data_IF_902047585785
#
_entry.id   IF_902047585785
#
_cell.length_a   1.000
_cell.length_b   1.000
_cell.length_c   1.000
_cell.angle_alpha   90.00
_cell.angle_beta   90.00
_cell.angle_gamma   90.00
#
_symmetry.space_group_name_H-M   'P 1'
#
loop_
_entity.id
_entity.type
_entity.pdbx_description
1 polymer ?
#
# COMPACT_ATOMS: atom_id res chain seq x y z
N UNK A 1 20.01 23.55 31.62
CA UNK A 1 19.39 24.21 30.25
C UNK A 1 18.31 23.58 29.63
N UNK A 2 17.05 23.55 29.35
CA UNK A 2 16.01 22.85 28.92
C UNK A 2 16.05 23.17 26.91
N UNK A 3 17.19 22.17 26.26
CA UNK A 3 17.15 22.64 25.16
C UNK A 3 15.43 21.65 24.30
N UNK A 4 15.03 22.75 23.66
CA UNK A 4 13.84 21.74 22.79
C UNK A 4 14.31 20.81 22.07
N UNK A 5 14.04 19.58 22.66
CA UNK A 5 14.31 18.53 21.71
C UNK A 5 13.57 18.35 20.94
N UNK A 6 13.99 17.63 19.56
CA UNK A 6 13.99 18.10 18.05
C UNK A 6 14.06 16.62 17.62
N UNK A 7 13.33 15.75 16.84
CA UNK A 7 13.08 14.55 16.33
C UNK A 7 13.07 14.86 14.69
N UNK A 8 14.25 14.50 14.03
CA UNK A 8 13.66 14.61 12.40
C UNK A 8 14.00 13.91 11.55
N UNK A 9 13.35 13.35 10.97
CA UNK A 9 12.71 12.57 9.84
C UNK A 9 13.37 12.99 8.25
N UNK A 10 14.19 12.39 7.78
CA UNK A 10 14.89 12.23 6.36
C UNK A 10 14.01 11.30 5.47
N UNK A 11 14.42 11.84 4.58
CA UNK A 11 13.27 10.74 3.28
C UNK A 11 14.79 10.56 1.96
N UNK A 12 14.99 9.35 2.13
CA UNK A 12 15.74 8.65 1.16
C UNK A 12 14.68 8.73 -0.58
N UNK A 13 14.30 8.95 -0.33
CA UNK A 13 13.32 9.00 -1.98
C UNK A 13 12.12 10.10 -1.56
N UNK A 14 12.35 10.71 -2.84
CA UNK A 14 11.18 11.82 -2.93
C UNK A 14 9.71 10.99 -2.97
N UNK A 15 9.73 9.85 -3.63
CA UNK A 15 8.32 9.14 -3.85
C UNK A 15 7.41 9.43 -2.42
N UNK A 16 8.33 8.84 -1.53
CA UNK A 16 7.93 8.29 -0.15
C UNK A 16 7.19 10.12 0.44
N UNK A 17 7.86 11.13 0.58
CA UNK A 17 7.63 12.70 0.54
C UNK A 17 6.11 13.08 -0.71
N UNK A 18 6.21 12.53 -1.32
CA UNK A 18 4.96 13.01 -2.61
C UNK A 18 4.10 12.04 -2.26
N UNK A 19 3.93 10.88 -1.73
CA UNK A 19 2.97 9.93 -1.72
C UNK A 19 2.08 9.23 -0.39
N UNK A 20 2.90 9.46 0.71
CA UNK A 20 2.51 9.63 1.63
C UNK A 20 1.96 10.92 2.75
N UNK A 21 1.19 10.76 3.39
CA UNK A 21 0.83 11.51 4.70
C UNK A 21 1.75 11.21 5.90
N UNK A 22 2.63 12.13 6.72
CA UNK A 22 2.96 11.83 7.95
C UNK A 22 2.14 12.62 8.90
N UNK A 23 1.85 11.22 10.12
CA UNK A 23 1.68 11.12 11.69
C UNK A 23 2.49 11.25 12.01
N UNK A 24 3.11 12.25 13.50
CA UNK A 24 3.64 11.84 14.71
C UNK A 24 2.11 12.35 15.66
N UNK A 25 2.63 11.06 16.75
CA UNK A 25 1.95 11.26 18.13
C UNK A 25 2.41 11.16 19.26
N UNK A 26 2.84 11.63 20.34
CA UNK A 26 3.12 11.16 21.24
C UNK A 26 2.04 11.04 22.23
N UNK A 27 2.22 9.89 23.52
CA UNK A 27 1.10 9.67 24.38
C UNK A 27 -0.06 9.32 23.84
N UNK A 28 -0.44 9.22 22.82
CA UNK A 28 -1.74 9.46 21.70
C UNK A 28 -2.26 10.73 21.10
N UNK A 29 -1.19 12.10 21.72
CA UNK A 29 -1.71 13.19 20.96
C UNK A 29 -0.94 13.60 19.75
N UNK A 30 -1.36 14.34 18.81
CA UNK A 30 -0.66 14.51 17.64
C UNK A 30 0.66 15.14 17.97
N UNK A 31 1.29 15.47 17.16
CA UNK A 31 2.48 16.11 17.50
C UNK A 31 2.95 17.50 15.85
N UNK A 32 2.53 18.71 16.38
CA UNK A 32 3.29 19.49 15.31
C UNK A 32 4.10 19.13 14.28
N UNK A 33 3.70 19.03 13.24
CA UNK A 33 5.24 18.96 12.23
C UNK A 33 5.49 19.96 11.21
N UNK A 34 6.89 20.37 11.25
CA UNK A 34 7.29 21.78 10.34
C UNK A 34 8.19 20.80 9.28
N UNK A 35 8.02 21.62 8.03
CA UNK A 35 8.71 20.88 6.71
C UNK A 35 9.90 21.75 6.92
N UNK A 36 11.24 21.45 6.85
CA UNK A 36 12.26 22.15 6.18
C UNK A 36 13.18 21.39 5.74
N UNK A 37 13.83 22.25 4.48
CA UNK A 37 15.00 21.66 4.05
C UNK A 37 14.21 20.04 3.09
N UNK A 38 13.27 20.45 2.97
CA UNK A 38 12.42 18.94 2.64
C UNK A 38 12.29 17.77 3.22
N UNK A 39 12.91 17.87 4.76
CA UNK A 39 12.50 17.29 5.80
C UNK A 39 11.55 17.56 6.84
N UNK A 40 11.04 16.33 7.51
CA UNK A 40 10.13 16.96 8.77
C UNK A 40 10.88 16.79 10.19
N UNK A 41 10.68 17.86 10.60
CA UNK A 41 11.31 18.08 12.20
C UNK A 41 10.34 18.33 12.71
N UNK A 42 10.37 17.75 14.07
CA UNK A 42 9.18 17.23 14.79
C UNK A 42 9.48 17.86 16.30
N UNK A 43 9.31 18.96 17.27
CA UNK A 43 9.61 19.62 18.16
C UNK A 43 8.63 18.52 19.32
N UNK A 44 9.38 18.01 20.15
CA UNK A 44 9.08 16.81 21.56
C UNK A 44 9.03 17.66 22.35
N UNK A 45 7.29 17.98 22.72
CA UNK A 45 7.29 18.34 24.51
C UNK A 45 8.36 17.36 25.51
N UNK A 46 8.34 17.96 26.81
CA UNK A 46 9.15 17.21 28.04
C UNK A 46 8.36 16.28 27.79
N UNK A 47 9.31 14.89 28.11
CA UNK A 47 8.76 13.80 27.47
C UNK A 47 7.18 13.44 28.83
N UNK A 48 6.14 13.09 28.48
CA UNK A 48 5.60 13.05 29.21
C UNK A 48 5.65 11.39 30.00
N UNK A 49 4.80 10.91 30.93
CA UNK A 49 4.78 9.51 31.68
C UNK A 49 5.12 8.50 30.28
N UNK A 50 4.72 8.67 29.15
CA UNK A 50 4.49 7.53 27.98
C UNK A 50 5.64 8.21 27.31
N UNK A 51 6.60 7.59 27.53
CA UNK A 51 7.95 8.02 26.76
C UNK A 51 7.36 7.23 24.95
N UNK A 52 6.94 7.52 24.67
CA UNK A 52 6.14 6.53 23.26
C UNK A 52 6.10 7.70 22.00
N UNK A 53 6.87 7.07 21.65
CA UNK A 53 6.57 8.23 20.06
C UNK A 53 6.02 7.39 19.56
N UNK A 54 5.19 7.71 17.86
CA UNK A 54 4.80 6.61 17.06
C UNK A 54 4.56 7.51 15.71
N UNK A 55 5.45 7.10 14.71
CA UNK A 55 5.30 7.96 13.59
C UNK A 55 4.63 6.73 12.33
N UNK A 56 4.00 7.68 12.07
CA UNK A 56 2.64 6.99 10.67
C UNK A 56 3.16 7.41 9.49
N UNK A 57 3.07 6.86 8.62
CA UNK A 57 3.01 7.21 7.09
C UNK A 57 2.03 6.47 6.27
N UNK A 58 1.04 7.16 6.20
CA UNK A 58 -0.05 6.79 5.69
C UNK A 58 -0.21 7.02 4.07
N UNK A 59 -0.02 6.22 3.26
CA UNK A 59 -0.13 5.85 1.66
C UNK A 59 -1.48 6.62 1.15
N UNK A 60 -1.52 7.99 0.37
CA UNK A 60 -2.32 8.68 -0.20
C UNK A 60 -2.56 8.20 -1.50
N UNK A 61 -1.85 7.10 -2.13
CA UNK A 61 -2.09 7.12 -3.12
C UNK A 61 -3.53 6.17 -3.44
N UNK A 62 -4.25 5.47 -2.40
CA UNK A 62 -4.99 5.37 -2.37
C UNK A 62 -6.61 5.71 -1.97
N UNK A 63 -6.25 6.88 -1.54
CA UNK A 63 -7.38 8.51 -1.34
C UNK A 63 -7.45 9.24 -2.73
N UNK A 64 -6.41 9.02 -3.33
CA UNK A 64 -6.32 9.97 -4.10
C UNK A 64 -7.24 9.47 -5.63
N UNK A 65 -7.96 9.80 -6.37
CA UNK A 65 -9.27 9.64 -7.64
C UNK A 65 -7.92 9.46 -8.55
N UNK A 66 -6.49 9.81 -8.55
CA UNK A 66 -4.98 9.46 -9.52
C UNK A 66 -4.64 7.72 -8.89
N UNK A 67 -5.25 7.30 -8.45
CA UNK A 67 -4.73 5.79 -7.76
C UNK A 67 -5.34 4.66 -9.59
N UNK A 68 -6.29 4.77 -10.18
CA UNK A 68 -6.48 4.10 -11.54
C UNK A 68 -5.65 4.41 -12.14
N UNK A 69 -4.83 5.82 -12.59
CA UNK A 69 -3.81 5.82 -13.36
C UNK A 69 -2.58 5.49 -12.98
N UNK A 70 -2.08 5.17 -11.57
CA UNK A 70 -0.59 4.66 -11.44
C UNK A 70 -0.98 3.66 -11.68
N UNK A 71 -2.34 3.05 -11.42
CA UNK A 71 -2.11 1.31 -11.55
C UNK A 71 -2.45 0.52 -12.72
N UNK A 72 -2.95 1.61 -13.99
CA UNK A 72 -2.98 0.69 -15.09
C UNK A 72 -1.45 0.50 -16.25
N UNK A 73 -0.71 1.30 -15.74
CA UNK A 73 0.80 1.20 -16.78
C UNK A 73 1.01 -0.15 -15.48
N UNK A 74 1.49 -0.15 -14.64
CA UNK A 74 1.56 -1.67 -14.34
C UNK A 74 0.99 -2.66 -14.23
N UNK A 75 -0.25 -2.48 -14.78
CA UNK A 75 -1.02 -3.67 -15.17
C UNK A 75 -0.69 -3.37 -16.85
N UNK A 76 -0.12 -2.92 -17.47
CA UNK A 76 0.16 -3.01 -18.72
C UNK A 76 1.63 -3.87 -19.50
N UNK A 77 2.52 -2.63 -18.28
CA UNK A 77 3.73 -3.81 -18.23
C UNK A 77 3.56 -5.00 -17.37
N UNK A 78 2.78 -5.19 -16.29
CA UNK A 78 2.75 -6.61 -15.59
C UNK A 78 2.34 -7.64 -17.49
N UNK A 79 1.28 -7.48 -18.07
CA UNK A 79 0.91 -7.87 -19.13
C UNK A 79 1.17 -7.99 -20.00
N UNK A 80 2.55 -7.75 -20.20
CA UNK A 80 3.94 -7.86 -21.38
C UNK A 80 4.96 -8.66 -20.63
N UNK A 81 4.73 -9.15 -19.43
CA UNK A 81 5.83 -10.47 -19.05
C UNK A 81 6.80 -9.88 -18.27
N UNK A 82 7.27 -8.68 -17.96
CA UNK A 82 8.91 -7.95 -17.76
C UNK A 82 8.86 -7.29 -16.81
N UNK A 83 7.56 -7.40 -15.60
CA UNK A 83 7.92 -7.18 -14.25
C UNK A 83 8.32 -8.02 -13.09
N UNK A 84 9.25 -8.05 -12.79
CA UNK A 84 10.08 -8.88 -11.15
C UNK A 84 9.33 -8.49 -10.08
N UNK A 85 9.48 -9.58 -9.10
CA UNK A 85 8.89 -8.87 -7.53
C UNK A 85 9.80 -7.56 -7.60
N UNK A 86 10.99 -7.34 -7.95
CA UNK A 86 11.33 -6.18 -7.57
C UNK A 86 11.04 -5.00 -7.86
N UNK A 87 10.29 -4.99 -9.43
CA UNK A 87 9.58 -3.87 -9.80
C UNK A 87 8.40 -3.37 -9.17
N UNK A 88 7.50 -4.82 -9.18
CA UNK A 88 6.39 -4.48 -8.55
C UNK A 88 6.61 -3.62 -6.82
N UNK A 89 7.57 -4.09 -6.10
CA UNK A 89 8.01 -3.55 -4.99
C UNK A 89 8.56 -2.14 -4.91
N UNK A 90 8.95 -1.35 -6.21
CA UNK A 90 9.57 -0.11 -6.37
C UNK A 90 8.13 0.53 -6.85
N UNK A 91 6.77 0.47 -7.60
CA UNK A 91 5.78 0.96 -7.84
C UNK A 91 5.04 1.22 -6.80
N UNK A 92 5.26 0.63 -5.08
CA UNK A 92 4.66 1.26 -4.31
C UNK A 92 3.35 0.09 -3.91
N UNK A 93 3.30 -0.74 -3.18
CA UNK A 93 2.33 -0.86 -2.48
C UNK A 93 2.07 0.06 -1.42
N UNK A 94 0.63 0.81 -1.33
CA UNK A 94 0.16 1.74 -0.46
C UNK A 94 -0.03 0.46 0.69
N UNK A 95 0.98 0.68 1.34
CA UNK A 95 1.09 -0.07 2.99
C UNK A 95 0.78 1.43 3.69
N UNK A 96 0.46 1.15 4.75
CA UNK A 96 1.05 2.08 5.97
C UNK A 96 2.25 1.86 6.41
N UNK A 97 3.29 2.89 6.91
CA UNK A 97 4.68 2.65 7.68
C UNK A 97 4.50 2.96 8.63
N UNK A 98 4.66 2.59 9.75
CA UNK A 98 4.63 2.40 11.48
C UNK A 98 6.02 2.29 11.95
N UNK A 99 6.41 3.51 12.49
CA UNK A 99 7.74 2.98 14.01
C UNK A 99 7.27 3.64 15.22
N UNK A 100 7.77 2.92 16.03
CA UNK A 100 7.60 2.74 17.77
C UNK A 100 8.75 2.80 18.17
N UNK A 101 8.98 4.55 18.61
CA UNK A 101 10.20 4.75 19.60
C UNK A 101 9.67 4.83 21.04
N UNK A 102 10.49 3.98 22.15
CA UNK A 102 10.54 4.60 23.32
C UNK A 102 11.32 5.31 23.30
N UNK A 103 11.63 6.42 24.09
CA UNK A 103 12.91 7.61 24.29
C UNK A 103 12.90 7.90 25.75
N UNK A 104 14.46 7.76 26.18
CA UNK A 104 14.89 7.88 27.18
C UNK A 104 15.28 9.74 27.57
N UNK A 105 15.32 10.12 29.10
CA UNK A 105 15.99 11.41 28.81
C UNK A 105 16.75 12.14 28.47
N UNK A 106 17.53 11.15 27.32
CA UNK A 106 19.02 11.65 26.89
C UNK A 106 18.86 11.75 25.24
N UNK A 107 17.39 11.30 24.82
CA UNK A 107 17.07 11.21 23.36
C UNK A 107 17.91 12.36 22.64
N UNK A 108 18.90 11.68 21.33
CA UNK A 108 18.89 12.35 20.34
C UNK A 108 19.04 11.07 19.07
N UNK A 109 17.93 11.23 18.31
CA UNK A 109 17.06 10.61 17.32
C UNK A 109 17.06 11.37 16.13
N UNK A 110 17.44 10.75 14.82
CA UNK A 110 17.43 10.59 13.47
C UNK A 110 16.67 9.92 13.14
N UNK A 111 15.24 10.04 12.33
CA UNK A 111 14.70 8.50 11.53
C UNK A 111 15.13 8.99 9.95
N UNK A 112 15.59 8.19 9.34
CA UNK A 112 15.44 7.68 8.02
C UNK A 112 14.65 6.97 7.45
N UNK A 113 13.61 7.50 6.71
CA UNK A 113 12.72 6.98 5.99
C UNK A 113 12.69 6.50 4.34
N UNK A 114 12.56 4.91 4.40
CA UNK A 114 12.81 4.54 2.97
C UNK A 114 12.72 3.37 2.65
N UNK A 115 11.85 3.09 1.13
CA UNK A 115 11.02 2.10 0.69
C UNK A 115 11.75 0.95 0.65
N UNK A 116 10.97 0.56 2.38
CA UNK A 116 12.01 -1.09 2.48
C UNK A 116 10.49 -1.84 3.11
N UNK A 117 10.45 -2.89 2.18
CA UNK A 117 9.58 -4.11 3.14
C UNK A 117 9.49 -4.05 4.60
N UNK A 118 10.76 -4.82 4.39
CA UNK A 118 11.33 -5.23 5.98
C UNK A 118 11.55 -4.42 6.98
N UNK A 119 12.00 -3.21 6.84
CA UNK A 119 12.39 -2.05 7.91
C UNK A 119 12.17 -0.44 7.19
N UNK A 120 11.09 0.11 6.87
CA UNK A 120 10.57 0.86 6.29
C UNK A 120 11.66 1.95 6.93
N UNK A 121 12.03 2.31 8.45
CA UNK A 121 12.50 3.18 8.99
C UNK A 121 13.72 3.08 9.45
N UNK A 122 15.22 3.83 8.94
CA UNK A 122 16.27 3.65 9.88
C UNK A 122 16.79 4.79 10.96
N UNK A 123 16.68 3.97 11.85
CA UNK A 123 16.83 5.14 13.24
C UNK A 123 18.45 4.94 13.56
N UNK A 124 19.08 6.52 13.87
CA UNK A 124 20.16 6.81 14.01
C UNK A 124 19.72 7.80 15.22
N UNK A 125 21.34 7.73 16.45
CA UNK A 125 21.33 8.16 17.46
C UNK A 125 21.17 7.35 19.18
N UNK A 126 21.05 8.07 20.02
CA UNK A 126 21.04 6.96 21.32
C UNK A 126 20.00 7.58 21.84
N UNK A 127 19.41 6.96 22.81
CA UNK A 127 18.30 7.25 23.90
C UNK A 127 16.64 6.97 23.89
N UNK A 128 16.88 5.53 22.63
CA UNK A 128 16.08 5.40 22.35
C UNK A 128 15.84 3.44 22.00
N UNK A 129 14.80 2.75 22.07
CA UNK A 129 14.61 1.72 21.93
C UNK A 129 12.89 1.61 20.86
N UNK A 130 13.66 0.87 20.25
CA UNK A 130 12.72 0.49 18.87
C UNK A 130 11.82 -0.41 19.35
N UNK A 131 10.73 -0.32 19.37
CA UNK A 131 9.00 -1.19 19.57
C UNK A 131 8.57 -1.61 18.59
N UNK A 132 8.70 -0.70 17.66
CA UNK A 132 8.18 -1.38 16.19
C UNK A 132 8.44 -0.83 15.40
N UNK A 133 8.77 -1.53 13.99
CA UNK A 133 9.41 -0.80 12.62
C UNK A 133 8.58 -1.83 11.30
N UNK A 134 7.68 -1.32 10.64
CA UNK A 134 7.09 -2.22 9.81
C UNK A 134 5.63 -1.45 9.17
N UNK A 135 5.29 -2.64 8.59
CA UNK A 135 4.51 -2.30 7.50
C UNK A 135 2.85 -2.83 8.52
N UNK A 136 1.84 -1.77 8.29
CA UNK A 136 0.73 -1.79 8.74
C UNK A 136 -0.12 -2.10 7.21
N UNK A 137 -0.96 -3.11 7.13
CA UNK A 137 -1.54 -3.38 6.33
C UNK A 137 -3.08 -2.70 5.84
N UNK A 138 -3.43 -1.73 5.21
CA UNK A 138 -4.66 -0.93 4.82
C UNK A 138 -5.50 -2.03 4.66
N UNK A 139 -6.43 -1.98 5.75
CA UNK A 139 -8.00 -2.86 5.65
C UNK A 139 -8.84 -2.91 4.72
N UNK A 140 -9.14 -3.47 3.65
CA UNK A 140 -9.86 -3.59 2.22
C UNK A 140 -9.03 -3.60 1.07
N UNK A 141 -7.70 -3.23 1.40
CA UNK A 141 -6.83 -2.67 0.09
C UNK A 141 -7.09 -3.73 -0.72
N UNK A 142 -6.59 -5.21 0.05
CA UNK A 142 -6.99 -6.87 -1.24
C UNK A 142 -8.15 -6.59 -1.86
N UNK A 143 -9.60 -5.93 -1.74
CA UNK A 143 -10.81 -5.62 -2.04
C UNK A 143 -10.73 -4.35 -3.31
N UNK A 144 -10.02 -3.43 -2.78
CA UNK A 144 -9.80 -2.59 -3.47
C UNK A 144 -9.02 -2.49 -4.81
N UNK A 145 -7.63 -3.30 -4.44
CA UNK A 145 -7.05 -3.80 -5.60
C UNK A 145 -7.61 -4.90 -6.46
N UNK A 146 -8.49 -5.57 -5.85
CA UNK A 146 -9.20 -6.59 -6.81
C UNK A 146 -10.08 -5.98 -7.68
N UNK A 147 -10.67 -4.82 -7.40
CA UNK A 147 -11.96 -4.24 -8.07
C UNK A 147 -11.13 -3.48 -8.99
N UNK A 148 -10.15 -2.71 -8.15
CA UNK A 148 -8.99 -1.71 -9.62
C UNK A 148 -8.31 -2.31 -10.30
N UNK A 149 -8.47 -3.84 -10.34
CA UNK A 149 -7.22 -4.27 -10.90
C UNK A 149 -7.82 -5.98 -11.70
N UNK A 150 -8.50 -6.56 -10.52
CA UNK A 150 -8.49 -7.81 -11.45
C UNK A 150 -9.68 -7.96 -12.20
N UNK A 151 -10.95 -6.94 -11.96
CA UNK A 151 -12.38 -6.59 -12.66
C UNK A 151 -12.18 -5.70 -13.88
N UNK A 152 -11.38 -4.84 -13.92
CA UNK A 152 -11.05 -4.46 -15.45
C UNK A 152 -10.71 -5.88 -16.10
N UNK A 153 -9.69 -6.47 -16.21
CA UNK A 153 -8.99 -7.06 -17.12
C UNK A 153 -9.77 -8.62 -16.85
N UNK A 154 -10.76 -8.69 -16.09
CA UNK A 154 -11.77 -9.98 -16.70
C UNK A 154 -12.92 -9.33 -17.57
N UNK A 155 -13.24 -8.28 -17.23
CA UNK A 155 -14.22 -7.48 -18.26
C UNK A 155 -13.37 -7.79 -19.68
N UNK A 156 -12.03 -7.14 -19.49
CA UNK A 156 -11.50 -7.06 -20.92
C UNK A 156 -11.48 -8.61 -21.54
N UNK A 157 -11.03 -9.04 -21.19
CA UNK A 157 -10.93 -10.92 -21.05
C UNK A 157 -12.06 -11.33 -21.62
N UNK A 158 -12.74 -11.17 -20.85
CA UNK A 158 -14.37 -11.14 -22.00
C UNK A 158 -14.89 -10.56 -22.60
N UNK A 159 -14.67 -9.48 -22.50
CA UNK A 159 -14.85 -8.95 -24.17
C UNK A 159 -14.10 -9.20 -25.54
N UNK A 160 -12.86 -9.50 -25.19
CA UNK A 160 -12.07 -9.95 -26.11
C UNK A 160 -12.16 -12.00 -26.62
N UNK A 161 -12.82 -12.51 -25.53
CA UNK A 161 -13.50 -13.70 -25.41
C UNK A 161 -14.83 -13.70 -26.28
N UNK A 162 -15.62 -12.46 -25.82
CA UNK A 162 -17.17 -12.47 -26.94
C UNK A 162 -16.91 -11.99 -28.01
N UNK A 163 -15.91 -11.32 -28.35
CA UNK A 163 -15.25 -10.91 -30.32
C UNK A 163 -14.59 -12.31 -30.64
N UNK A 164 -13.90 -13.29 -30.02
CA UNK A 164 -13.74 -14.48 -30.33
C UNK A 164 -14.97 -14.97 -30.84
N UNK A 165 -15.38 -15.19 -29.83
CA UNK A 165 -16.63 -16.38 -30.11
C UNK A 165 -18.15 -16.05 -31.01
N UNK A 166 -18.32 -14.56 -31.03
CA UNK A 166 -18.96 -14.06 -32.28
C UNK A 166 -18.26 -14.33 -33.94
N UNK A 167 -16.61 -14.50 -33.72
CA UNK A 167 -16.22 -14.39 -35.05
C UNK A 167 -16.41 -16.07 -35.53
N UNK A 168 -16.51 -16.54 -34.60
CA UNK A 168 -16.48 -18.16 -34.80
C UNK A 168 -18.28 -18.70 -35.08
N UNK A 169 -18.85 -18.10 -34.72
CA UNK A 169 -20.27 -18.12 -34.41
C UNK A 169 -20.95 -17.43 -36.31
N UNK A 170 -19.80 -16.66 -36.52
CA UNK A 170 -20.12 -16.11 -37.81
C UNK A 170 -19.18 -17.38 -39.17
N UNK A 171 -18.38 -18.12 -38.98
CA UNK A 171 -18.17 -19.47 -39.13
C UNK A 171 -19.31 -20.65 -39.03
N UNK A 172 -20.09 -20.81 -38.21
CA UNK A 172 -21.26 -21.86 -38.22
C UNK A 172 -20.78 -22.49 -37.73
N UNK A 173 -19.75 -23.08 -36.57
CA UNK A 173 -19.10 -24.40 -36.19
C UNK A 173 -19.63 -24.22 -34.54
N UNK A 174 -20.81 -25.35 -34.73
CA UNK A 174 -21.15 -25.23 -33.40
C UNK A 174 -20.78 -26.12 -32.60
N UNK A 175 -19.72 -27.02 -32.33
CA UNK A 175 -18.91 -27.66 -31.95
C UNK A 175 -18.10 -26.61 -31.05
N UNK A 176 -17.42 -25.44 -31.95
CA UNK A 176 -16.76 -24.90 -30.95
C UNK A 176 -17.21 -23.87 -30.42
N UNK A 177 -18.73 -23.63 -30.33
CA UNK A 177 -19.64 -22.55 -29.79
C UNK A 177 -19.92 -23.39 -28.30
N UNK A 178 -19.70 -24.62 -28.66
CA UNK A 178 -20.27 -25.66 -27.59
C UNK A 178 -19.00 -24.96 -26.03
N UNK A 179 -18.01 -25.68 -26.57
CA UNK A 179 -16.97 -26.14 -25.64
C UNK A 179 -16.16 -24.40 -25.32
N UNK A 180 -16.64 -23.82 -26.09
CA UNK A 180 -16.46 -22.28 -25.34
C UNK A 180 -17.42 -21.95 -24.59
N UNK A 181 -18.83 -22.02 -24.61
CA UNK A 181 -19.99 -21.61 -23.57
C UNK A 181 -19.00 -22.71 -22.07
N UNK A 182 -18.83 -24.19 -22.26
CA UNK A 182 -18.67 -24.60 -21.29
C UNK A 182 -17.53 -23.94 -20.27
N UNK A 183 -16.36 -23.33 -21.06
CA UNK A 183 -15.05 -23.10 -20.57
C UNK A 183 -15.49 -21.80 -20.16
N UNK A 184 -16.13 -21.17 -20.46
CA UNK A 184 -16.70 -19.20 -20.22
C UNK A 184 -17.29 -19.37 -19.08
N UNK A 185 -18.33 -20.53 -19.57
CA UNK A 185 -19.56 -20.66 -17.87
C UNK A 185 -18.60 -21.43 -16.84
N UNK A 186 -17.84 -22.29 -16.76
CA UNK A 186 -17.06 -22.72 -15.83
C UNK A 186 -15.89 -21.81 -15.34
N UNK A 187 -14.81 -21.01 -16.16
CA UNK A 187 -14.54 -19.99 -15.37
C UNK A 187 -15.24 -18.87 -14.51
N UNK A 188 -16.72 -18.03 -15.34
CA UNK A 188 -17.27 -17.75 -14.38
C UNK A 188 -17.66 -17.96 -12.80
N UNK A 189 -18.25 -19.62 -12.95
CA UNK A 189 -18.52 -20.11 -11.78
C UNK A 189 -17.46 -20.53 -10.99
N UNK A 190 -16.50 -20.74 -11.52
CA UNK A 190 -15.11 -20.70 -10.73
C UNK A 190 -15.03 -19.57 -9.48
N UNK A 191 -15.09 -18.22 -10.46
CA UNK A 191 -14.69 -16.72 -10.46
C UNK A 191 -15.61 -16.44 -9.00
N UNK A 192 -17.16 -16.42 -9.40
CA UNK A 192 -18.31 -16.33 -8.62
C UNK A 192 -17.85 -17.01 -7.14
N UNK A 193 -17.74 -17.83 -7.20
CA UNK A 193 -17.31 -19.05 -5.82
C UNK A 193 -16.24 -18.70 -5.73
N UNK A 194 -15.08 -18.30 -5.75
CA UNK A 194 -13.65 -17.59 -5.66
C UNK A 194 -14.07 -16.24 -4.55
N UNK A 195 -14.74 -15.58 -5.01
CA UNK A 195 -15.28 -14.02 -5.15
C UNK A 195 -16.44 -13.88 -3.45
N UNK A 196 -17.07 -14.85 -3.89
CA UNK A 196 -17.94 -15.53 -2.44
C UNK A 196 -17.51 -15.79 -1.49
N UNK A 197 -16.34 -16.68 -1.68
CA UNK A 197 -15.02 -17.01 -0.18
C UNK A 197 -14.28 -15.91 0.14
N UNK A 198 -13.96 -14.53 -0.81
CA UNK A 198 -13.28 -13.55 -0.04
C UNK A 198 -14.02 -12.65 0.81
N UNK A 199 -15.28 -12.39 0.28
CA UNK A 199 -16.66 -11.35 0.47
C UNK A 199 -17.32 -12.03 1.94
N UNK A 200 -17.02 -13.63 2.16
CA UNK A 200 -17.67 -14.18 3.35
C UNK A 200 -17.00 -14.31 4.31
N UNK A 201 -15.22 -14.24 4.12
CA UNK A 201 -14.48 -14.21 5.24
C UNK A 201 -14.71 -13.01 6.04
N UNK A 202 -14.39 -11.92 4.81
CA UNK A 202 -14.21 -10.50 5.15
C UNK A 202 -15.67 -10.54 6.33
N UNK A 203 -17.08 -10.98 6.29
CA UNK A 203 -18.52 -10.97 7.33
C UNK A 203 -17.75 -11.65 8.55
N UNK A 204 -17.12 -12.89 8.23
CA UNK A 204 -17.22 -13.44 9.68
C UNK A 204 -15.79 -13.16 10.90
N UNK A 205 -15.04 -12.55 9.75
CA UNK A 205 -13.51 -11.73 10.71
C UNK A 205 -14.29 -10.25 11.03
N UNK A 206 -15.19 -9.39 11.17
CA UNK A 206 -15.71 -8.10 11.25
C UNK A 206 -16.72 -8.43 12.51
#
# INVERSE_FOLDING_TARGET
MNGEKKLTIFFVDDFLRENYSCKVTCASKPLPIKEINKNLTIDIPELPESNRIEILFTSTILSDKKFWWFILPIWIMGAIGSITNSDIRNIGFPYNFLLVLELDESFDVEVVAHLNFISPFSVKGSGYKEIQNGILQVKGYKSKWFIGGHLPILILSFFIAFILYFSLVAKASIVAQLIFIIVGVSLLFYYGTYLYKILTQKVLNS
#
